data_IF_388042236264
#
_entry.id   IF_388042236264
#
_cell.length_a   1.000
_cell.length_b   1.000
_cell.length_c   1.000
_cell.angle_alpha   90.00
_cell.angle_beta   90.00
_cell.angle_gamma   90.00
#
_symmetry.space_group_name_H-M   'P 1'
#
loop_
_entity.id
_entity.type
_entity.pdbx_description
1 polymer ?
#
# COMPACT_ATOMS: atom_id res chain seq x y z
N UNK A 1 -6.45 41.51 -15.05
CA UNK A 1 -7.44 39.98 -14.68
C UNK A 1 -6.39 39.48 -14.53
N UNK A 2 -6.07 38.56 -13.41
CA UNK A 2 -4.89 37.46 -13.37
C UNK A 2 -5.44 36.62 -12.51
N UNK A 3 -7.12 36.51 -11.92
CA UNK A 3 -7.50 35.45 -11.30
C UNK A 3 -8.17 34.16 -12.03
N UNK A 4 -7.85 33.02 -11.81
CA UNK A 4 -8.03 31.97 -11.97
C UNK A 4 -9.75 31.81 -12.17
N UNK A 5 -10.65 31.06 -13.23
CA UNK A 5 -11.84 31.30 -13.21
C UNK A 5 -12.37 30.04 -12.32
N UNK A 6 -11.54 29.10 -11.98
CA UNK A 6 -11.88 27.94 -11.01
C UNK A 6 -11.05 26.80 -11.50
N UNK A 7 -11.09 25.75 -10.83
CA UNK A 7 -10.24 24.59 -10.62
C UNK A 7 -11.42 23.70 -10.91
N UNK A 8 -11.01 22.63 -12.05
CA UNK A 8 -12.10 21.52 -12.46
C UNK A 8 -11.03 20.42 -11.92
N UNK A 9 -11.62 19.14 -11.40
CA UNK A 9 -11.17 17.92 -10.46
C UNK A 9 -11.91 16.72 -11.36
N UNK A 10 -11.13 15.68 -11.16
CA UNK A 10 -11.84 14.23 -11.41
C UNK A 10 -11.54 13.06 -10.21
N UNK A 11 -12.33 12.92 -9.77
CA UNK A 11 -12.14 11.79 -8.88
C UNK A 11 -11.37 10.09 -9.48
N UNK A 12 -10.49 9.88 -8.69
CA UNK A 12 -10.70 8.55 -9.31
C UNK A 12 -10.62 7.56 -7.49
N UNK A 13 -11.33 6.45 -8.11
CA UNK A 13 -11.47 5.69 -6.57
C UNK A 13 -10.39 4.73 -6.14
N UNK A 14 -9.79 4.39 -5.18
CA UNK A 14 -8.84 3.28 -4.66
C UNK A 14 -8.96 1.92 -5.17
N UNK A 15 -10.64 1.74 -5.38
CA UNK A 15 -10.76 0.31 -6.29
C UNK A 15 -10.37 0.32 -7.20
N UNK A 16 -10.44 1.48 -8.24
CA UNK A 16 -10.31 0.85 -9.66
C UNK A 16 -8.93 0.97 -9.86
N UNK A 17 -8.09 1.29 -8.96
CA UNK A 17 -6.04 1.21 -8.86
C UNK A 17 -5.94 -0.26 -8.26
N UNK A 18 -7.20 -0.90 -7.09
CA UNK A 18 -6.63 -1.94 -6.90
C UNK A 18 -7.11 -3.04 -7.66
N UNK A 19 -7.90 -2.73 -8.90
CA UNK A 19 -8.35 -3.28 -9.86
C UNK A 19 -7.35 -3.80 -11.23
N UNK A 20 -6.37 -2.67 -10.69
CA UNK A 20 -5.23 -2.98 -11.81
C UNK A 20 -3.86 -3.63 -11.56
N UNK A 21 -4.33 -3.83 -9.85
CA UNK A 21 -3.66 -4.65 -9.05
C UNK A 21 -3.29 -6.23 -8.72
N UNK A 22 -3.82 -7.11 -9.23
CA UNK A 22 -4.37 -8.51 -9.07
C UNK A 22 -3.23 -9.23 -8.26
N UNK A 23 -3.87 -9.33 -7.41
CA UNK A 23 -3.01 -10.11 -5.79
C UNK A 23 -3.48 -11.74 -5.81
N UNK A 24 -3.98 -12.22 -6.83
CA UNK A 24 -4.72 -13.64 -7.38
C UNK A 24 -3.55 -14.46 -7.10
N UNK A 25 -2.76 -14.42 -7.79
CA UNK A 25 -1.54 -15.02 -7.96
C UNK A 25 -0.18 -15.34 -7.50
N UNK A 26 -0.61 -13.78 -6.58
CA UNK A 26 0.39 -13.45 -5.36
C UNK A 26 0.20 -14.08 -4.09
N UNK A 27 0.73 -15.17 -3.80
CA UNK A 27 0.74 -15.53 -2.25
C UNK A 27 0.06 -14.97 -1.17
N UNK A 28 -1.26 -15.11 -0.43
CA UNK A 28 -1.64 -14.49 0.65
C UNK A 28 -0.46 -13.36 1.39
N UNK A 29 0.71 -13.67 1.44
CA UNK A 29 1.64 -12.46 2.08
C UNK A 29 2.27 -11.68 0.99
N UNK A 30 2.47 -11.58 -0.21
CA UNK A 30 2.44 -11.09 -1.53
C UNK A 30 1.65 -9.40 -1.03
N UNK A 31 2.17 -8.59 -1.99
CA UNK A 31 0.78 -7.43 -2.01
C UNK A 31 1.72 -6.39 -2.33
N UNK A 32 0.99 -5.20 -2.96
CA UNK A 32 1.56 -4.12 -3.43
C UNK A 32 1.44 -3.14 -2.90
N UNK A 33 2.00 -1.89 -3.34
CA UNK A 33 2.23 -0.52 -2.47
C UNK A 33 2.17 0.49 -3.17
N UNK A 34 1.85 1.39 -3.03
CA UNK A 34 2.25 2.47 -3.99
C UNK A 34 2.74 4.55 -2.55
N UNK A 35 3.50 4.93 -2.85
CA UNK A 35 3.64 5.91 -2.55
C UNK A 35 3.60 7.14 -3.27
N UNK A 36 3.52 8.41 -2.75
CA UNK A 36 4.02 9.41 -3.19
C UNK A 36 5.05 10.08 -2.77
N UNK A 37 5.74 11.60 -3.51
CA UNK A 37 6.94 11.90 -3.61
C UNK A 37 7.12 12.08 -1.82
N UNK A 38 6.02 12.55 -1.24
CA UNK A 38 6.26 12.78 0.12
C UNK A 38 6.22 11.70 1.24
N UNK A 39 6.16 10.13 0.64
CA UNK A 39 6.14 9.22 1.25
C UNK A 39 5.15 8.82 1.81
N UNK A 40 3.53 9.39 1.31
CA UNK A 40 2.35 8.78 2.14
C UNK A 40 1.97 7.59 0.67
N UNK A 41 1.20 6.80 1.81
CA UNK A 41 0.86 5.78 1.11
C UNK A 41 -0.54 6.07 0.32
N UNK A 42 -0.47 5.41 -0.92
CA UNK A 42 -1.97 5.45 -1.70
C UNK A 42 -2.71 4.21 -1.75
N UNK A 43 -1.71 3.11 -1.68
CA UNK A 43 -2.12 1.67 -1.71
C UNK A 43 -1.71 1.17 -0.87
N UNK A 44 -2.15 0.10 0.23
CA UNK A 44 -1.67 -0.81 0.74
C UNK A 44 -2.55 -1.98 1.71
N UNK A 45 -2.18 -2.54 2.19
CA UNK A 45 -3.51 -3.81 3.23
C UNK A 45 -3.81 -3.24 3.94
N UNK A 46 -2.68 -2.22 4.86
CA UNK A 46 -3.16 -1.63 6.36
C UNK A 46 -3.89 -0.07 6.01
N UNK A 47 -3.84 0.51 5.17
CA UNK A 47 -4.70 1.19 4.92
C UNK A 47 -6.11 1.49 5.49
N UNK A 48 -6.23 1.62 6.01
CA UNK A 48 -7.85 1.99 6.25
C UNK A 48 -8.96 3.39 5.70
N UNK A 49 -10.23 2.97 5.64
CA UNK A 49 -10.58 4.27 5.24
C UNK A 49 -11.03 5.26 6.32
N UNK A 50 -10.76 4.63 7.75
CA UNK A 50 -11.04 5.52 9.09
C UNK A 50 -10.12 6.99 8.82
N UNK A 51 -10.54 7.89 9.23
CA UNK A 51 -9.74 9.29 9.60
C UNK A 51 -8.68 8.93 10.51
N UNK A 52 -7.10 8.91 10.13
CA UNK A 52 -6.34 8.69 10.87
C UNK A 52 -6.56 9.44 12.28
N UNK A 53 -6.86 9.14 13.93
CA UNK A 53 -6.91 9.65 14.88
C UNK A 53 -5.59 10.06 15.42
N UNK A 54 -5.25 11.43 14.86
CA UNK A 54 -4.10 12.39 15.95
C UNK A 54 -4.58 11.84 16.94
N UNK A 55 -3.70 10.84 18.19
CA UNK A 55 -3.72 10.52 19.40
C UNK A 55 -4.30 11.80 20.51
N UNK A 56 -4.92 12.49 20.58
CA UNK A 56 -5.96 13.47 21.26
C UNK A 56 -6.51 12.42 22.01
N UNK A 57 -6.60 12.47 23.71
CA UNK A 57 -7.13 11.46 24.27
C UNK A 57 -8.78 12.17 24.41
N UNK A 58 -9.39 11.22 24.52
CA UNK A 58 -11.03 11.49 24.67
C UNK A 58 -11.39 12.35 25.41
N UNK A 59 -11.27 13.66 25.90
CA UNK A 59 -11.99 14.34 26.88
C UNK A 59 -13.05 14.44 26.10
N UNK A 60 -14.44 13.69 26.82
CA UNK A 60 -15.75 14.13 26.84
C UNK A 60 -16.37 15.28 26.45
N UNK A 61 -15.48 16.40 25.17
CA UNK A 61 -16.09 17.19 24.58
C UNK A 61 -17.47 17.21 23.50
N UNK A 62 -18.92 17.10 24.44
CA UNK A 62 -19.93 17.21 24.10
C UNK A 62 -20.03 18.18 23.22
N UNK A 63 -19.87 18.92 22.10
CA UNK A 63 -19.61 19.83 21.28
C UNK A 63 -19.47 19.50 19.68
N UNK A 64 -20.10 19.11 18.91
CA UNK A 64 -20.16 19.33 17.07
C UNK A 64 -18.78 19.44 16.96
N UNK A 65 -18.27 17.93 16.71
CA UNK A 65 -17.13 18.11 15.70
C UNK A 65 -17.52 18.76 13.96
N UNK A 66 -17.22 19.48 14.15
CA UNK A 66 -17.31 19.55 12.16
C UNK A 66 -16.67 18.38 11.34
N UNK A 67 -17.12 17.63 10.88
CA UNK A 67 -16.45 16.16 10.48
C UNK A 67 -15.45 17.19 9.55
N UNK A 68 -14.13 16.07 10.13
CA UNK A 68 -12.88 16.61 10.04
C UNK A 68 -12.91 16.12 8.64
N UNK A 69 -11.98 17.21 8.01
CA UNK A 69 -12.11 16.98 6.65
C UNK A 69 -10.20 16.59 6.33
N UNK A 70 -9.77 16.08 7.20
CA UNK A 70 -8.36 15.82 7.71
C UNK A 70 -8.39 14.40 6.32
N UNK A 71 -7.42 14.64 5.69
CA UNK A 71 -6.95 13.55 4.82
C UNK A 71 -6.43 12.38 5.25
N UNK A 72 -6.82 11.08 4.65
CA UNK A 72 -6.30 9.93 5.20
C UNK A 72 -4.71 9.86 4.68
N UNK A 73 -3.79 10.52 5.58
CA UNK A 73 -2.26 10.52 5.29
C UNK A 73 -1.61 9.15 6.17
N UNK A 74 -1.38 7.92 5.53
CA UNK A 74 -0.84 6.78 6.01
C UNK A 74 0.81 7.13 5.77
N UNK A 75 2.02 7.32 6.18
CA UNK A 75 2.72 7.04 5.85
C UNK A 75 3.24 5.07 5.85
N UNK A 76 4.12 4.97 4.87
CA UNK A 76 5.02 4.14 5.02
C UNK A 76 5.89 3.56 5.97
N UNK A 77 6.15 4.32 6.62
CA UNK A 77 6.89 3.67 8.03
C UNK A 77 5.99 3.58 9.43
N UNK A 78 4.62 4.27 9.16
CA UNK A 78 3.79 4.03 10.40
C UNK A 78 2.70 2.90 9.74
N UNK A 79 2.70 2.67 8.61
CA UNK A 79 1.69 1.23 7.69
C UNK A 79 2.14 -0.17 7.81
N UNK A 80 3.77 0.07 8.33
CA UNK A 80 4.58 -1.38 8.89
C UNK A 80 5.78 -1.07 9.70
N UNK A 81 5.96 -2.09 10.30
CA UNK A 81 7.03 -1.92 10.98
C UNK A 81 8.52 -1.32 10.70
N UNK A 82 8.68 -0.37 11.36
CA UNK A 82 10.03 0.83 10.78
C UNK A 82 11.40 -0.19 10.97
N UNK A 83 12.15 0.25 9.84
CA UNK A 83 13.41 -0.65 9.45
C UNK A 83 14.43 0.38 9.08
N UNK A 84 15.68 0.83 9.45
CA UNK A 84 16.47 1.06 8.31
C UNK A 84 16.70 1.09 7.02
N UNK A 85 16.49 -0.07 6.63
CA UNK A 85 16.50 -0.90 5.13
C UNK A 85 15.01 -0.23 4.66
N UNK A 86 14.06 -0.10 4.94
CA UNK A 86 12.64 0.38 4.53
C UNK A 86 12.80 2.00 4.43
N UNK A 87 13.32 2.32 5.42
CA UNK A 87 13.73 4.03 4.89
C UNK A 87 14.80 4.10 3.99
N UNK A 88 15.41 3.19 3.51
CA UNK A 88 16.41 3.81 2.33
C UNK A 88 15.56 3.16 1.08
N UNK A 89 14.59 2.41 1.09
CA UNK A 89 13.92 1.98 -0.12
C UNK A 89 12.75 3.25 -0.47
N UNK A 90 12.14 3.35 0.91
CA UNK A 90 11.23 5.00 0.99
C UNK A 90 11.66 6.04 -0.39
N UNK A 91 12.85 6.54 0.50
CA UNK A 91 13.75 7.42 0.17
C UNK A 91 14.01 7.33 -1.88
N UNK A 92 14.48 6.32 -1.68
CA UNK A 92 14.83 5.37 -3.50
C UNK A 92 13.82 5.56 -4.50
N UNK A 93 12.36 5.34 -3.50
CA UNK A 93 11.03 5.17 -4.67
C UNK A 93 10.66 6.94 -4.24
N UNK A 94 11.07 7.50 -3.84
CA UNK A 94 10.71 9.21 -3.53
C UNK A 94 11.50 9.98 -4.63
N UNK A 95 12.58 9.19 -4.60
CA UNK A 95 13.53 9.84 -5.96
C UNK A 95 13.56 9.55 -6.89
N UNK A 96 12.49 8.15 -7.02
CA UNK A 96 11.72 7.89 -8.69
C UNK A 96 13.00 6.78 -9.47
N UNK A 97 13.85 6.44 -7.99
CA UNK A 97 14.76 5.25 -8.92
C UNK A 97 13.41 3.98 -8.66
N UNK A 98 14.10 2.77 -9.56
CA UNK A 98 13.92 1.75 -9.66
C UNK A 98 14.68 0.92 -8.99
N UNK A 99 14.35 -0.39 -8.46
CA UNK A 99 15.30 -1.24 -7.69
C UNK A 99 15.00 -2.18 -6.84
N UNK A 100 15.56 -3.30 -6.72
CA UNK A 100 15.22 -4.27 -5.94
C UNK A 100 15.72 -4.24 -4.81
N UNK A 101 15.41 -4.81 -3.49
CA UNK A 101 16.19 -5.27 -2.00
C UNK A 101 15.31 -6.79 -1.92
N UNK A 102 16.51 -7.57 -1.28
CA UNK A 102 15.99 -8.39 -0.38
C UNK A 102 16.39 -8.70 0.99
N UNK A 103 15.57 -8.61 2.20
CA UNK A 103 16.08 -8.91 3.34
C UNK A 103 15.79 -9.09 4.36
N UNK A 104 15.74 -9.61 5.79
CA UNK A 104 15.13 -9.91 6.56
C UNK A 104 14.08 -9.50 7.61
N UNK A 105 12.75 -9.22 7.68
CA UNK A 105 12.31 -7.89 8.13
C UNK A 105 11.25 -9.18 9.35
N UNK A 106 10.46 -7.80 9.92
CA UNK A 106 9.46 -8.84 11.22
C UNK A 106 8.10 -7.80 10.34
N UNK A 107 7.33 -8.90 10.30
CA UNK A 107 6.00 -8.70 9.60
C UNK A 107 5.29 -8.87 11.11
N UNK A 108 4.26 -8.10 11.16
CA UNK A 108 2.71 -7.82 11.69
C UNK A 108 1.61 -9.14 11.91
N UNK A 109 1.47 -9.92 12.42
CA UNK A 109 0.19 -10.55 12.20
C UNK A 109 -1.15 -9.48 12.00
N UNK A 110 -2.05 -9.94 10.90
CA UNK A 110 -3.09 -9.38 10.89
C UNK A 110 -4.14 -9.17 12.20
N UNK A 111 -3.70 -10.21 12.97
CA UNK A 111 -4.43 -9.73 14.29
C UNK A 111 -3.82 -9.22 15.38
N UNK A 112 -2.68 -8.61 14.87
CA UNK A 112 -1.90 -7.68 15.27
C UNK A 112 -0.86 -7.88 16.93
N UNK A 113 -1.50 -9.61 16.96
CA UNK A 113 -0.55 -9.86 18.55
C UNK A 113 0.70 -10.74 18.41
N UNK A 114 0.96 -11.09 16.95
CA UNK A 114 2.63 -11.72 16.38
C UNK A 114 3.13 -11.20 15.94
N UNK A 115 4.46 -11.19 15.91
CA UNK A 115 5.41 -10.60 14.92
C UNK A 115 6.32 -11.80 14.43
N UNK A 116 6.31 -12.05 13.06
CA UNK A 116 6.86 -13.35 12.65
C UNK A 116 8.49 -12.52 11.49
N UNK A 117 9.44 -13.05 12.31
CA UNK A 117 10.51 -13.04 11.05
C UNK A 117 10.82 -13.53 9.80
N UNK A 118 10.17 -13.25 8.69
CA UNK A 118 10.06 -12.80 7.14
C UNK A 118 11.46 -12.80 6.59
N UNK A 119 11.82 -13.64 5.43
CA UNK A 119 12.53 -12.85 4.41
C UNK A 119 11.72 -12.49 2.67
N UNK A 120 11.99 -11.12 2.76
CA UNK A 120 10.83 -10.48 1.89
C UNK A 120 11.82 -9.57 0.57
N UNK A 121 11.14 -10.07 -0.22
CA UNK A 121 11.81 -8.91 -1.69
C UNK A 121 10.84 -8.18 -2.09
N UNK A 122 11.40 -6.55 -1.72
CA UNK A 122 10.71 -5.43 -2.55
C UNK A 122 11.42 -5.40 -3.86
N UNK A 123 10.43 -4.98 -4.58
CA UNK A 123 10.93 -4.85 -5.66
C UNK A 123 9.55 -3.13 -6.15
N UNK A 124 10.81 -1.80 -6.67
CA UNK A 124 9.77 -0.86 -6.95
C UNK A 124 10.47 -0.27 -8.26
N UNK A 125 9.31 0.45 -8.42
CA UNK A 125 9.79 1.64 -10.42
C UNK A 125 8.71 2.80 -9.56
N UNK A 126 9.35 3.25 -10.47
CA UNK A 126 8.54 4.80 -10.35
C UNK A 126 6.98 4.49 -11.77
N UNK A 127 5.99 5.03 -11.53
CA UNK A 127 4.66 4.91 -12.46
C UNK A 127 5.07 6.15 -13.33
N UNK A 128 5.44 5.77 -14.54
CA UNK A 128 5.63 6.87 -15.98
C UNK A 128 4.31 7.71 -15.78
N UNK A 129 4.87 9.29 -15.75
CA UNK A 129 2.95 10.16 -16.15
C UNK A 129 3.07 10.37 -14.63
N UNK A 130 3.30 10.41 -13.53
CA UNK A 130 2.90 10.66 -12.44
C UNK A 130 3.82 10.78 -11.73
N UNK A 131 4.17 11.15 -10.16
CA UNK A 131 5.17 11.56 -9.35
C UNK A 131 4.44 10.33 -8.23
N UNK A 132 4.07 9.39 -8.84
CA UNK A 132 3.71 8.03 -7.43
C UNK A 132 4.95 6.74 -7.95
N UNK A 133 5.29 6.37 -7.20
CA UNK A 133 6.21 5.05 -6.89
C UNK A 133 5.43 3.70 -6.50
N UNK A 134 5.69 2.68 -7.65
CA UNK A 134 5.08 1.55 -7.13
C UNK A 134 5.83 0.18 -6.81
N UNK A 135 5.27 -0.17 -5.89
CA UNK A 135 6.33 -1.65 -5.43
C UNK A 135 5.73 -2.78 -5.17
N UNK A 136 5.78 -3.99 -4.97
CA UNK A 136 5.56 -5.26 -4.74
C UNK A 136 6.69 -5.91 -3.55
N UNK A 137 6.03 -6.40 -2.69
CA UNK A 137 6.64 -6.94 -1.98
C UNK A 137 6.22 -8.51 -1.85
N UNK A 138 7.28 -9.67 -2.00
CA UNK A 138 7.03 -11.20 -2.27
C UNK A 138 7.88 -11.62 -1.31
N UNK A 139 7.47 -12.80 -0.71
CA UNK A 139 7.96 -13.91 0.18
C UNK A 139 9.24 -14.59 -1.01
N UNK A 140 10.16 -15.00 -0.56
CA UNK A 140 10.93 -15.27 -1.50
C UNK A 140 10.45 -17.16 -1.94
N UNK A 141 9.90 -17.84 -1.53
CA UNK A 141 8.79 -18.84 -1.87
C UNK A 141 7.94 -18.67 -3.00
N UNK A 142 7.46 -17.55 -3.16
CA UNK A 142 5.67 -17.30 -4.02
C UNK A 142 6.66 -16.67 -5.29
N UNK A 143 7.72 -16.87 -5.50
CA UNK A 143 8.21 -16.68 -7.21
C UNK A 143 7.43 -17.50 -8.05
N UNK A 144 6.98 -18.65 -8.01
CA UNK A 144 6.12 -19.48 -8.40
C UNK A 144 4.63 -19.71 -8.24
N UNK A 145 3.21 -19.45 -9.19
CA UNK A 145 2.34 -19.71 -8.68
C UNK A 145 1.65 -20.49 -9.67
N UNK A 146 0.44 -21.30 -9.13
CA UNK A 146 -0.18 -22.32 -9.63
C UNK A 146 -0.88 -21.93 -11.00
N UNK A 147 -1.07 -22.15 -12.11
CA UNK A 147 -1.89 -22.02 -13.02
C UNK A 147 -3.19 -22.81 -13.14
N UNK A 148 -4.22 -23.49 -12.91
CA UNK A 148 -4.93 -23.96 -13.19
C UNK A 148 -4.99 -24.50 -14.57
N UNK A 149 -4.48 -25.59 -14.71
CA UNK A 149 -4.89 -25.95 -16.68
C UNK A 149 -5.83 -27.13 -16.57
N UNK A 150 -6.96 -26.87 -16.55
CA UNK A 150 -8.38 -27.94 -16.03
C UNK A 150 -9.15 -27.17 -17.58
N UNK A 151 -9.21 -28.45 -18.00
CA UNK A 151 -9.81 -27.98 -19.72
C UNK A 151 -10.64 -29.31 -19.96
N UNK A 152 -11.24 -29.69 -19.31
CA UNK A 152 -12.29 -31.18 -19.50
C UNK A 152 -13.13 -30.43 -18.53
N UNK A 153 -14.65 -30.64 -19.18
CA UNK A 153 -15.82 -30.21 -18.57
C UNK A 153 -16.11 -30.96 -17.70
N UNK A 154 -16.06 -32.37 -17.52
CA UNK A 154 -16.55 -33.25 -16.40
C UNK A 154 -15.83 -32.87 -15.30
N UNK A 155 -14.41 -32.77 -15.84
CA UNK A 155 -13.79 -32.63 -14.56
C UNK A 155 -13.90 -30.62 -13.57
N UNK A 156 -14.22 -30.05 -14.71
CA UNK A 156 -15.00 -28.89 -13.81
C UNK A 156 -16.45 -28.57 -13.63
N UNK A 157 -17.12 -29.87 -13.64
CA UNK A 157 -18.59 -29.85 -13.16
C UNK A 157 -19.32 -30.61 -12.04
N UNK A 158 -17.98 -31.37 -11.77
CA UNK A 158 -17.80 -32.14 -10.41
C UNK A 158 -17.30 -31.74 -9.52
#
# INVERSE_FOLDING_TARGET
NQLILGVMGVDVSLEDIKRLTPRFTLCPNGYYFAIDPNGYVLLHPNLQPKPIGIGIPTINLRKRRPNVQEPVTLDFLDAELENDIKVEIRNKMIDGESGEKTFRTLVKSQDERYIDKGNRTYTWTPVNGTDYSLALVLPTYSFYYIKAKIEETITQAR
#
